data_IF_105833229458
#
_entry.id   IF_105833229458
#
_cell.length_a   1.000
_cell.length_b   1.000
_cell.length_c   1.000
_cell.angle_alpha   90.00
_cell.angle_beta   90.00
_cell.angle_gamma   90.00
#
_symmetry.space_group_name_H-M   'P 1'
#
loop_
_entity.id
_entity.type
_entity.pdbx_description
1 polymer ?
#
# COMPACT_ATOMS: atom_id res chain seq x y z
N UNK A 1 0.56 -0.86 -14.56
CA UNK A 1 1.25 -1.76 -14.03
C UNK A 1 0.82 -3.33 -14.00
N UNK A 2 1.12 -4.33 -15.13
CA UNK A 2 1.17 -5.55 -14.94
C UNK A 2 1.11 -6.31 -13.17
N UNK A 3 1.02 -7.43 -13.10
CA UNK A 3 0.90 -8.33 -11.67
C UNK A 3 2.18 -8.31 -11.30
N UNK A 4 3.30 -8.61 -12.31
CA UNK A 4 4.47 -8.89 -12.41
C UNK A 4 5.28 -7.76 -11.66
N UNK A 5 4.98 -6.68 -12.27
CA UNK A 5 5.27 -5.16 -12.05
C UNK A 5 4.97 -4.74 -10.04
N UNK A 6 3.63 -4.88 -9.76
CA UNK A 6 3.05 -5.29 -8.82
C UNK A 6 4.11 -5.79 -7.55
N UNK A 7 4.00 -6.95 -8.32
CA UNK A 7 4.89 -7.97 -6.85
C UNK A 7 5.83 -7.37 -6.72
N UNK A 8 7.10 -6.90 -7.69
CA UNK A 8 8.08 -6.47 -7.44
C UNK A 8 8.29 -5.35 -7.07
N UNK A 9 7.65 -4.47 -7.29
CA UNK A 9 7.43 -3.38 -6.46
C UNK A 9 6.90 -3.52 -4.46
N UNK A 10 5.46 -4.48 -4.34
CA UNK A 10 5.72 -4.92 -2.92
C UNK A 10 7.06 -5.69 -2.19
N UNK A 11 7.70 -6.69 -3.14
CA UNK A 11 8.86 -6.97 -2.71
C UNK A 11 9.68 -6.18 -2.19
N UNK A 12 10.08 -5.19 -2.71
CA UNK A 12 11.31 -4.29 -3.00
C UNK A 12 10.52 -3.06 -1.66
N UNK A 13 9.40 -2.83 -1.44
CA UNK A 13 8.75 -2.46 -0.12
C UNK A 13 9.07 -2.84 0.86
N UNK A 14 8.63 -4.15 1.04
CA UNK A 14 8.74 -5.22 2.64
C UNK A 14 10.77 -5.08 2.73
N UNK A 15 11.39 -5.51 1.48
CA UNK A 15 12.88 -5.26 1.88
C UNK A 15 13.03 -4.13 2.53
N UNK A 16 12.85 -2.52 1.59
CA UNK A 16 13.04 -1.66 2.05
C UNK A 16 12.80 -1.24 3.30
N UNK A 17 11.37 -1.91 3.99
CA UNK A 17 10.72 -1.64 5.34
C UNK A 17 11.91 -2.78 6.37
N UNK A 18 12.22 -3.76 6.06
CA UNK A 18 13.27 -4.76 6.54
C UNK A 18 14.31 -4.22 7.30
N UNK A 19 15.23 -3.36 6.08
CA UNK A 19 16.06 -2.73 5.89
C UNK A 19 16.23 -1.44 6.77
N UNK A 20 15.64 -0.87 6.93
CA UNK A 20 15.14 0.47 7.80
C UNK A 20 14.38 0.08 9.30
N UNK A 21 14.09 -0.92 9.44
CA UNK A 21 13.96 -1.72 10.56
C UNK A 21 12.54 -0.69 10.99
N UNK A 22 11.91 -1.35 12.65
CA UNK A 22 10.44 -1.29 12.94
C UNK A 22 10.54 0.54 13.86
N UNK A 23 11.59 0.87 14.40
CA UNK A 23 11.19 1.81 14.80
C UNK A 23 11.33 3.22 13.59
N UNK A 24 12.15 2.85 12.63
CA UNK A 24 12.05 3.81 11.36
C UNK A 24 10.85 3.39 10.37
N UNK A 25 10.43 2.74 10.32
CA UNK A 25 9.30 2.06 9.40
C UNK A 25 8.04 3.60 9.47
N UNK A 26 7.54 3.98 10.52
CA UNK A 26 6.50 5.03 10.74
C UNK A 26 7.33 6.01 9.35
N UNK A 27 8.95 6.44 9.56
CA UNK A 27 9.07 7.96 9.13
C UNK A 27 9.50 7.83 8.11
N UNK A 28 9.77 6.53 7.19
CA UNK A 28 9.40 5.97 5.81
C UNK A 28 8.93 5.98 5.25
N UNK A 29 7.56 5.40 5.68
CA UNK A 29 6.17 5.52 4.92
C UNK A 29 6.05 6.89 4.93
N UNK A 30 6.43 7.89 5.98
CA UNK A 30 5.62 9.17 6.00
C UNK A 30 6.65 10.18 4.87
N UNK A 31 8.05 9.34 4.32
CA UNK A 31 8.60 10.48 3.54
C UNK A 31 8.10 9.86 2.17
N UNK A 32 7.85 8.05 2.01
CA UNK A 32 7.47 7.92 0.86
C UNK A 32 5.96 8.16 0.74
N UNK A 33 5.13 8.17 1.43
CA UNK A 33 3.54 8.88 1.03
C UNK A 33 4.15 10.17 0.58
N UNK A 34 4.63 10.94 1.32
CA UNK A 34 4.85 12.41 1.02
C UNK A 34 5.39 12.78 -0.69
N UNK A 35 6.18 11.81 -0.86
CA UNK A 35 6.73 11.63 -2.40
C UNK A 35 5.85 11.35 -3.27
N UNK A 36 5.04 9.99 -3.01
CA UNK A 36 3.87 10.07 -3.65
C UNK A 36 3.23 10.96 -3.94
N UNK A 37 1.93 11.29 -3.18
CA UNK A 37 1.47 12.40 -3.12
C UNK A 37 2.09 13.49 -3.95
N UNK A 38 3.26 14.07 -3.99
CA UNK A 38 3.52 15.02 -4.85
C UNK A 38 3.66 14.73 -6.13
N UNK A 39 3.39 13.71 -6.56
CA UNK A 39 3.32 13.14 -8.04
C UNK A 39 2.32 13.09 -8.04
N UNK A 40 0.80 13.31 -7.89
CA UNK A 40 -0.66 13.22 -8.08
C UNK A 40 -0.69 14.61 -8.36
N UNK A 41 -1.76 14.87 -9.43
CA UNK A 41 -1.72 15.92 -9.85
C UNK A 41 -2.78 16.70 -9.72
N UNK A 42 -3.94 15.71 -8.90
CA UNK A 42 -5.17 16.60 -8.49
C UNK A 42 -5.42 16.14 -7.34
N UNK A 43 -5.35 17.29 -6.39
CA UNK A 43 -5.36 17.57 -4.79
C UNK A 43 -6.82 16.42 -4.28
N UNK A 44 -7.85 16.43 -4.94
CA UNK A 44 -8.99 15.69 -4.77
C UNK A 44 -8.86 13.88 -4.53
N UNK A 45 -8.09 13.62 -5.42
CA UNK A 45 -7.33 12.21 -5.86
C UNK A 45 -6.49 12.02 -4.45
N UNK A 46 -5.59 12.69 -4.01
CA UNK A 46 -4.82 12.67 -2.73
C UNK A 46 -5.98 12.55 -1.52
N UNK A 47 -6.99 13.52 -1.84
CA UNK A 47 -7.87 13.40 -0.37
C UNK A 47 -8.55 12.09 -0.26
N UNK A 48 -8.87 11.83 -1.62
CA UNK A 48 -9.68 10.37 -1.47
C UNK A 48 -8.55 9.24 -1.17
N UNK A 49 -7.63 9.18 -1.49
CA UNK A 49 -6.57 8.38 -0.96
C UNK A 49 -6.36 8.20 0.36
N UNK A 50 -6.00 9.36 1.13
CA UNK A 50 -5.98 9.88 2.25
C UNK A 50 -7.47 9.29 3.33
N UNK A 51 -8.69 9.44 3.14
CA UNK A 51 -9.53 8.57 3.43
C UNK A 51 -9.63 7.34 3.76
N UNK A 52 -9.24 7.08 2.19
CA UNK A 52 -9.22 4.83 2.36
C UNK A 52 -8.44 4.78 3.51
N UNK A 53 -7.34 4.95 3.30
CA UNK A 53 -6.26 4.89 4.26
C UNK A 53 -6.57 5.43 5.80
N UNK A 54 -7.54 5.86 6.36
CA UNK A 54 -7.78 6.41 7.43
C UNK A 54 -8.90 5.04 7.87
N UNK A 55 -9.98 5.13 6.67
CA UNK A 55 -11.09 3.75 7.24
C UNK A 55 -10.23 2.18 7.18
N UNK A 56 -9.55 2.51 6.46
CA UNK A 56 -9.00 0.71 6.26
C UNK A 56 -8.42 0.33 7.92
N UNK A 57 -7.62 1.96 8.48
CA UNK A 57 -6.62 1.87 9.41
C UNK A 57 -7.80 1.81 10.65
N UNK A 58 -9.03 2.00 10.70
CA UNK A 58 -9.75 2.17 11.83
C UNK A 58 -10.87 0.63 11.42
N UNK A 59 -10.90 0.10 10.83
CA UNK A 59 -11.51 -1.17 10.66
C UNK A 59 -11.14 -1.97 10.80
N UNK A 60 -9.13 -1.89 11.44
CA UNK A 60 -8.75 -2.92 11.78
C UNK A 60 -8.15 -4.26 11.37
N UNK A 61 -7.95 -3.58 9.79
CA UNK A 61 -7.92 -5.27 8.95
C UNK A 61 -6.58 -5.47 8.11
N UNK A 62 -6.34 -5.70 7.42
CA UNK A 62 -4.83 -5.81 7.02
C UNK A 62 -5.51 -5.57 5.39
N UNK A 63 -5.32 -4.44 4.57
CA UNK A 63 -5.52 -4.16 3.44
C UNK A 63 -4.75 -5.01 2.76
N UNK A 64 -4.95 -5.84 2.24
CA UNK A 64 -3.99 -6.58 1.46
C UNK A 64 -5.13 -6.56 0.45
N UNK A 65 -4.74 -5.23 -1.02
CA UNK A 65 -6.05 -5.47 -1.71
C UNK A 65 -5.06 -6.48 -2.78
N UNK A 66 -5.75 -7.78 -2.04
CA UNK A 66 -5.52 -9.10 -2.84
C UNK A 66 -6.93 -9.04 -2.70
N UNK A 67 -7.19 -9.74 -4.32
CA UNK A 67 -8.81 -10.05 -5.10
C UNK A 67 -8.48 -11.60 -4.70
N UNK A 68 -8.80 -12.07 -3.46
CA UNK A 68 -8.43 -14.01 -3.10
C UNK A 68 -9.09 -14.31 -4.40
N UNK A 69 -7.89 -15.67 -4.64
CA UNK A 69 -8.48 -16.11 -5.73
C UNK A 69 -9.88 -17.19 -4.99
N UNK A 70 -10.69 -16.80 -5.94
CA UNK A 70 -12.09 -18.17 -5.67
C UNK A 70 -11.94 -19.43 -5.41
N UNK A 71 -11.86 -19.77 -4.76
CA UNK A 71 -11.50 -21.37 -4.35
C UNK A 71 -12.99 -22.23 -5.31
N UNK A 72 -12.28 -22.65 -6.62
CA UNK A 72 -12.29 -23.58 -7.29
C UNK A 72 -13.50 -24.44 -6.84
N UNK A 73 -14.88 -24.27 -7.43
CA UNK A 73 -15.92 -24.97 -6.82
C UNK A 73 -15.82 -26.30 -7.25
N UNK A 74 -15.74 -27.48 -6.83
CA UNK A 74 -16.23 -28.86 -7.15
C UNK A 74 -17.16 -29.26 -7.84
N UNK A 75 -17.66 -29.38 -9.11
CA UNK A 75 -18.71 -30.30 -9.40
C UNK A 75 -19.00 -31.39 -9.21
#
# INVERSE_FOLDING_TARGET
MNNDELDQAYTAMAQALTRVGEQQAPLFLSILSLSLLARLTDARDAAALLAQAETACRAGGPVAHYPAPAPAQPT
#
